data_IF_507973301886
#
_entry.id   IF_507973301886
#
_cell.length_a   1.000
_cell.length_b   1.000
_cell.length_c   1.000
_cell.angle_alpha   90.00
_cell.angle_beta   90.00
_cell.angle_gamma   90.00
#
_symmetry.space_group_name_H-M   'P 1'
#
loop_
_entity.id
_entity.type
_entity.pdbx_description
1 polymer ?
#
# COMPACT_ATOMS: atom_id res chain seq x y z
N UNK A 1 10.24 4.89 -23.18
CA UNK A 1 11.74 5.06 -23.54
C UNK A 1 11.28 6.49 -21.79
N UNK A 2 12.63 6.29 -21.50
CA UNK A 2 12.68 7.47 -20.20
C UNK A 2 13.55 8.76 -20.55
N UNK A 3 13.98 9.67 -20.52
CA UNK A 3 14.42 11.17 -21.01
C UNK A 3 15.73 11.11 -20.02
N UNK A 4 15.12 11.03 -18.88
CA UNK A 4 16.33 11.08 -17.40
C UNK A 4 16.41 10.47 -16.42
N UNK A 5 16.88 10.30 -15.55
CA UNK A 5 17.13 9.55 -14.46
C UNK A 5 17.87 10.42 -13.48
N UNK A 6 17.25 10.84 -12.21
CA UNK A 6 17.46 11.78 -11.34
C UNK A 6 17.82 10.64 -9.96
N UNK A 7 19.20 10.72 -10.02
CA UNK A 7 20.04 9.94 -9.16
C UNK A 7 20.81 10.62 -7.90
N UNK A 8 20.22 11.54 -6.99
CA UNK A 8 20.93 12.21 -5.96
C UNK A 8 21.59 11.51 -5.17
N UNK A 9 22.02 11.93 -4.15
CA UNK A 9 23.34 11.33 -3.08
C UNK A 9 22.12 11.52 -1.82
N UNK A 10 22.33 10.85 -0.68
CA UNK A 10 21.35 11.36 0.47
C UNK A 10 21.70 12.55 1.10
N UNK A 11 23.27 12.70 0.78
CA UNK A 11 24.06 14.30 0.93
C UNK A 11 22.97 15.39 0.44
N UNK A 12 22.89 15.80 -0.81
CA UNK A 12 22.29 16.31 -1.68
C UNK A 12 20.43 16.40 -1.21
N UNK A 13 20.32 15.48 -0.90
CA UNK A 13 18.46 15.81 -0.57
C UNK A 13 18.60 16.16 0.92
N UNK A 14 19.34 15.62 1.95
CA UNK A 14 18.99 15.81 3.69
C UNK A 14 20.82 16.06 3.99
N UNK A 15 20.52 17.94 3.70
CA UNK A 15 22.25 18.74 4.45
C UNK A 15 22.15 18.18 5.96
N UNK A 16 23.21 18.40 6.83
CA UNK A 16 23.05 18.64 7.71
C UNK A 16 22.29 19.26 8.39
N UNK A 17 22.21 18.77 9.86
CA UNK A 17 21.09 20.04 10.81
C UNK A 17 19.81 20.42 10.07
N UNK A 18 18.98 19.93 9.04
CA UNK A 18 17.78 20.15 8.45
C UNK A 18 16.80 19.53 9.84
N UNK A 19 16.30 20.38 10.08
CA UNK A 19 14.75 20.45 10.67
C UNK A 19 13.58 20.10 9.99
N UNK A 20 13.33 19.23 9.25
CA UNK A 20 11.65 19.07 8.31
C UNK A 20 10.59 18.48 9.21
N UNK A 21 9.65 19.57 8.95
CA UNK A 21 8.42 18.60 9.06
C UNK A 21 7.02 19.01 8.22
N UNK A 22 6.57 17.38 8.35
CA UNK A 22 5.64 17.21 6.98
C UNK A 22 4.44 16.64 7.68
N UNK A 23 3.29 17.25 7.38
CA UNK A 23 1.94 16.89 7.79
C UNK A 23 0.91 16.16 6.60
N UNK A 24 -0.68 15.89 6.98
CA UNK A 24 -1.57 15.40 6.33
C UNK A 24 -2.68 15.50 6.84
N UNK A 25 -3.67 15.87 6.19
CA UNK A 25 -5.29 15.98 6.83
C UNK A 25 -5.21 14.52 7.35
N UNK A 26 -4.61 13.67 7.53
CA UNK A 26 -4.75 12.48 7.87
C UNK A 26 -3.66 11.80 8.42
N UNK A 27 -3.23 12.12 9.69
CA UNK A 27 -1.74 11.95 10.25
C UNK A 27 -2.25 10.60 10.89
N UNK A 28 -3.48 10.38 11.58
CA UNK A 28 -3.35 9.07 12.21
C UNK A 28 -3.24 7.77 11.30
N UNK A 29 -3.86 8.06 9.94
CA UNK A 29 -3.61 7.04 8.77
C UNK A 29 -1.91 6.90 8.71
N UNK A 30 -0.94 7.60 8.90
CA UNK A 30 -0.04 7.31 9.27
C UNK A 30 1.09 6.37 10.11
N UNK A 31 0.59 5.77 11.26
CA UNK A 31 0.37 4.85 12.39
C UNK A 31 -0.94 3.42 12.16
N UNK A 32 -1.55 3.78 10.96
CA UNK A 32 -2.65 3.00 11.01
C UNK A 32 -2.05 1.50 10.12
N UNK A 33 -2.75 0.54 9.52
CA UNK A 33 -2.42 -0.69 8.44
C UNK A 33 -0.94 -0.65 8.53
N UNK A 34 -0.42 -0.85 7.63
CA UNK A 34 1.55 -0.71 7.16
C UNK A 34 1.96 0.54 8.42
N UNK A 35 1.50 1.42 8.73
CA UNK A 35 2.24 2.64 9.38
C UNK A 35 2.44 1.72 10.82
N UNK A 36 1.60 1.06 11.26
CA UNK A 36 1.84 0.49 12.50
C UNK A 36 3.00 -0.62 12.53
N UNK A 37 3.44 -1.10 11.93
CA UNK A 37 4.29 -2.10 11.76
C UNK A 37 5.36 -1.28 11.39
N UNK A 38 5.44 -0.16 11.03
CA UNK A 38 6.72 0.50 10.52
C UNK A 38 6.89 1.74 10.61
N UNK A 39 6.61 2.26 11.75
CA UNK A 39 6.56 3.86 12.96
C UNK A 39 7.70 4.38 12.22
N UNK A 40 7.30 5.64 12.02
CA UNK A 40 8.21 6.53 11.47
C UNK A 40 8.18 6.21 9.70
N UNK A 41 7.83 5.42 8.94
CA UNK A 41 7.66 4.82 7.71
C UNK A 41 6.98 6.03 6.59
N UNK A 42 6.01 6.39 6.93
CA UNK A 42 5.25 7.04 6.15
C UNK A 42 5.49 9.00 6.14
N UNK A 43 6.15 8.75 7.62
CA UNK A 43 6.58 10.41 7.40
C UNK A 43 8.08 10.41 6.35
N UNK A 44 8.91 9.40 6.60
CA UNK A 44 10.44 9.71 5.41
C UNK A 44 9.38 9.75 4.35
N UNK A 45 8.84 8.93 3.81
CA UNK A 45 8.10 8.51 2.33
C UNK A 45 7.44 10.16 2.30
N UNK A 46 6.81 10.71 2.99
CA UNK A 46 6.18 12.08 2.52
C UNK A 46 7.20 13.40 2.66
N UNK A 47 8.35 13.24 3.23
CA UNK A 47 9.29 13.95 3.32
C UNK A 47 9.89 14.25 1.91
N UNK A 48 10.24 12.70 1.75
CA UNK A 48 11.07 12.68 0.02
C UNK A 48 10.27 12.86 -0.59
N UNK A 49 9.12 12.61 -0.47
CA UNK A 49 8.27 13.06 -2.01
C UNK A 49 8.25 14.37 -2.16
N UNK A 50 7.76 15.11 -1.15
CA UNK A 50 7.46 16.26 -1.35
C UNK A 50 8.77 16.74 -1.26
N UNK A 51 10.35 16.35 -1.05
CA UNK A 51 11.38 17.52 -1.88
C UNK A 51 12.00 16.98 -3.13
N UNK A 52 11.60 15.86 -3.30
CA UNK A 52 11.87 15.72 -4.78
C UNK A 52 10.70 16.28 -5.68
N UNK A 53 9.56 16.35 -5.36
CA UNK A 53 8.22 17.35 -5.93
C UNK A 53 9.09 18.82 -6.84
N UNK A 54 9.48 19.32 -5.22
CA UNK A 54 9.40 20.41 -5.07
C UNK A 54 11.14 20.67 -6.46
N UNK A 55 11.77 19.82 -6.54
CA UNK A 55 12.91 19.61 -7.04
C UNK A 55 12.26 19.57 -8.48
N UNK A 56 11.92 18.38 -9.04
CA UNK A 56 11.87 18.30 -9.89
C UNK A 56 9.93 19.12 -10.95
N UNK A 57 9.36 19.68 -10.01
CA UNK A 57 8.13 19.90 -10.31
C UNK A 57 7.41 19.34 -11.61
N UNK A 58 6.99 18.08 -11.12
CA UNK A 58 6.41 17.91 -12.61
C UNK A 58 4.69 17.96 -12.36
N UNK A 59 4.42 18.14 -13.83
CA UNK A 59 2.93 18.35 -13.65
C UNK A 59 2.22 16.92 -13.42
N UNK A 60 2.66 15.97 -13.59
CA UNK A 60 2.39 14.37 -13.26
C UNK A 60 3.14 13.66 -12.33
N UNK A 61 2.51 12.71 -11.61
CA UNK A 61 3.64 11.65 -10.49
C UNK A 61 2.38 10.35 -10.17
N UNK A 62 3.19 9.38 -11.06
CA UNK A 62 3.15 7.96 -11.25
C UNK A 62 3.06 7.70 -9.82
N UNK A 63 2.41 6.93 -8.88
CA UNK A 63 2.25 5.74 -7.87
C UNK A 63 1.67 4.40 -8.34
N UNK A 64 2.02 3.25 -7.73
CA UNK A 64 1.70 1.79 -7.68
C UNK A 64 0.89 1.77 -6.93
N UNK A 65 -0.21 1.25 -7.39
CA UNK A 65 -1.19 0.94 -6.43
C UNK A 65 -0.80 0.40 -5.05
N UNK A 66 0.15 -1.02 -5.33
CA UNK A 66 0.72 -2.24 -4.54
C UNK A 66 0.53 -1.52 -2.91
N UNK A 67 1.04 -0.26 -3.60
CA UNK A 67 1.49 0.53 -2.16
C UNK A 67 0.52 1.52 -1.82
N UNK A 68 -0.75 1.22 -2.08
CA UNK A 68 -1.78 1.79 -2.13
C UNK A 68 -2.10 3.27 -0.76
N UNK A 69 -1.62 2.76 0.61
CA UNK A 69 -1.56 3.77 1.63
C UNK A 69 -0.54 4.78 1.25
N UNK A 70 0.12 4.58 0.88
CA UNK A 70 1.50 5.39 0.64
C UNK A 70 0.80 6.83 -0.74
N UNK A 71 0.39 5.80 -1.59
CA UNK A 71 -0.57 6.69 -2.74
C UNK A 71 -1.59 7.71 -2.07
N UNK A 72 -1.87 6.78 -1.12
CA UNK A 72 -3.52 8.00 -0.53
C UNK A 72 -3.02 9.03 0.30
N UNK A 73 -1.94 8.82 1.03
CA UNK A 73 -1.09 9.75 1.89
C UNK A 73 -0.75 10.66 0.96
N UNK A 74 0.21 10.34 0.29
CA UNK A 74 1.08 11.42 -0.82
C UNK A 74 -0.39 12.38 -1.84
N UNK A 75 -1.33 11.82 -2.05
CA UNK A 75 -2.07 12.51 -2.62
C UNK A 75 -2.89 13.58 -2.00
N UNK A 76 -3.39 13.33 -0.32
CA UNK A 76 -3.47 14.13 0.71
C UNK A 76 -2.70 15.05 0.90
N UNK A 77 -1.30 14.83 0.50
CA UNK A 77 -0.50 15.80 1.25
C UNK A 77 -0.16 16.75 0.00
N UNK A 78 -0.34 16.24 -1.02
CA UNK A 78 -0.53 17.12 -2.66
C UNK A 78 -1.98 18.25 -2.26
N UNK A 79 -2.74 17.46 -2.05
CA UNK A 79 -4.08 18.54 -1.87
C UNK A 79 -4.24 19.50 -0.76
N UNK A 80 -3.55 18.75 0.38
CA UNK A 80 -2.91 20.09 1.52
C UNK A 80 -1.94 21.26 1.24
N UNK A 81 -1.04 20.95 0.45
CA UNK A 81 -0.40 21.70 0.07
C UNK A 81 -0.67 22.70 -0.95
N UNK A 82 -1.85 22.58 -1.64
CA UNK A 82 -2.51 23.54 -2.85
C UNK A 82 -1.46 23.24 -3.89
N UNK A 83 -1.10 21.70 -4.67
CA UNK A 83 -0.26 21.85 -5.42
C UNK A 83 -0.94 21.53 -6.87
N UNK A 84 -0.22 21.66 -8.19
CA UNK A 84 -1.22 21.18 -9.22
C UNK A 84 -0.63 19.96 -10.18
N UNK A 85 0.24 19.30 -8.96
CA UNK A 85 0.37 17.82 -9.45
C UNK A 85 -0.69 16.81 -9.88
N UNK A 86 -0.81 16.29 -10.33
CA UNK A 86 -1.82 15.02 -10.27
C UNK A 86 -1.36 13.80 -10.23
N UNK A 87 -1.46 13.22 -9.37
CA UNK A 87 -0.92 12.22 -8.90
C UNK A 87 -2.09 10.70 -9.30
N UNK A 88 -1.11 10.20 -10.38
CA UNK A 88 -1.66 8.58 -10.44
C UNK A 88 -1.87 7.56 -10.24
N UNK A 89 -2.85 6.79 -10.31
CA UNK A 89 -3.13 5.42 -9.62
C UNK A 89 -2.28 4.41 -10.84
N UNK A 90 -1.05 3.58 -10.93
CA UNK A 90 -0.46 2.94 -11.45
C UNK A 90 -1.14 1.67 -10.97
N UNK A 91 -1.66 0.18 -11.95
CA UNK A 91 -2.06 -0.86 -11.62
C UNK A 91 -0.83 -1.76 -11.36
N UNK A 92 -1.34 -2.79 -10.14
CA UNK A 92 -0.60 -3.49 -9.78
C UNK A 92 0.52 -4.65 -10.73
N UNK A 93 1.49 -4.34 -10.95
CA UNK A 93 1.89 -5.67 -12.11
C UNK A 93 2.48 -6.93 -11.05
N UNK A 94 1.47 -8.04 -12.14
CA UNK A 94 1.63 -9.50 -11.36
C UNK A 94 2.71 -10.09 -12.27
N UNK A 95 3.58 -11.49 -11.33
CA UNK A 95 3.78 -12.50 -12.22
C UNK A 95 2.78 -13.38 -12.91
N UNK A 96 3.26 -14.67 -13.13
CA UNK A 96 2.28 -14.99 -14.12
C UNK A 96 1.45 -16.11 -13.12
N UNK A 97 1.79 -16.07 -11.70
CA UNK A 97 1.16 -16.99 -10.44
C UNK A 97 0.22 -15.99 -10.26
N UNK A 98 0.22 -14.61 -10.29
CA UNK A 98 -0.12 -13.65 -9.72
C UNK A 98 0.09 -12.92 -8.19
N UNK A 99 1.43 -13.23 -7.81
CA UNK A 99 1.99 -12.90 -7.20
C UNK A 99 2.42 -11.04 -7.30
N UNK A 100 1.88 -10.51 -6.55
CA UNK A 100 2.32 -8.64 -6.99
C UNK A 100 4.07 -8.49 -7.45
N UNK A 101 4.16 -7.91 -8.19
CA UNK A 101 5.91 -7.97 -8.34
C UNK A 101 6.40 -6.84 -7.01
N UNK A 102 7.79 -7.39 -6.75
CA UNK A 102 8.66 -6.96 -5.96
C UNK A 102 9.33 -7.06 -5.66
N UNK A 103 10.60 -5.88 -5.61
CA UNK A 103 12.04 -6.01 -5.07
C UNK A 103 12.22 -7.00 -3.77
N UNK A 104 11.63 -7.10 -2.88
CA UNK A 104 11.09 -8.18 -1.91
C UNK A 104 10.89 -9.61 -1.97
N UNK A 105 10.57 -9.89 -3.41
CA UNK A 105 10.40 -11.18 -3.81
C UNK A 105 11.96 -12.10 -3.94
N UNK A 106 12.79 -11.38 -4.38
CA UNK A 106 14.23 -11.87 -4.39
C UNK A 106 14.37 -12.77 -3.44
N UNK A 107 14.11 -12.29 -2.19
CA UNK A 107 14.70 -12.61 -0.60
C UNK A 107 13.70 -13.57 -0.25
N UNK A 108 12.65 -13.96 -1.22
CA UNK A 108 12.30 -15.38 -0.54
C UNK A 108 13.24 -16.78 -1.25
N UNK A 109 12.87 -17.89 -0.09
CA UNK A 109 13.56 -19.14 -0.80
C UNK A 109 12.51 -19.57 -1.16
N UNK A 110 12.80 -20.68 -1.74
CA UNK A 110 11.90 -21.73 -3.38
C UNK A 110 10.55 -21.78 -2.26
N UNK A 111 10.31 -22.53 -1.23
CA UNK A 111 8.96 -22.27 -0.26
C UNK A 111 8.43 -21.44 0.18
N UNK A 112 9.06 -20.26 0.65
CA UNK A 112 8.08 -18.79 1.00
C UNK A 112 8.39 -18.30 -0.35
N UNK A 113 8.79 -18.60 -2.04
CA UNK A 113 8.10 -17.92 -3.09
C UNK A 113 6.84 -18.97 -3.12
N UNK A 114 6.74 -20.02 -3.55
CA UNK A 114 5.93 -21.03 -3.63
C UNK A 114 4.75 -20.28 -2.65
N UNK A 115 4.09 -20.01 -1.20
CA UNK A 115 3.27 -19.55 -0.69
C UNK A 115 3.01 -18.25 -0.32
N UNK A 116 4.05 -17.58 -1.25
CA UNK A 116 3.66 -15.67 -1.21
C UNK A 116 2.52 -15.74 -2.24
N UNK A 117 2.28 -16.72 -2.93
CA UNK A 117 1.02 -15.75 -3.80
C UNK A 117 -0.53 -16.68 -3.03
N UNK A 118 -0.47 -16.69 -1.77
CA UNK A 118 -1.71 -17.09 -1.41
C UNK A 118 -2.20 -16.18 -0.36
N UNK A 119 -1.52 -14.91 -0.28
CA UNK A 119 -1.85 -13.40 -0.24
C UNK A 119 -2.82 -13.35 -1.02
N UNK A 120 -2.59 -13.34 -2.54
CA UNK A 120 -3.18 -12.86 -3.39
C UNK A 120 -4.60 -13.78 -3.64
N UNK A 121 -4.48 -15.13 -3.69
CA UNK A 121 -5.33 -16.10 -3.47
C UNK A 121 -6.53 -15.44 -2.44
N UNK A 122 -5.74 -15.37 -1.42
CA UNK A 122 -6.67 -14.89 -0.21
C UNK A 122 -7.86 -13.56 -0.32
N UNK A 123 -7.06 -12.84 -0.74
CA UNK A 123 -7.71 -11.60 -1.89
C UNK A 123 -8.75 -11.91 -2.61
N UNK A 124 -8.38 -12.27 -3.92
CA UNK A 124 -9.23 -13.04 -4.55
C UNK A 124 -10.92 -14.05 -4.08
N UNK A 125 -10.17 -14.63 -2.93
CA UNK A 125 -11.40 -15.41 -2.60
C UNK A 125 -12.50 -14.71 -1.73
N UNK A 126 -11.81 -13.96 -0.92
CA UNK A 126 -12.30 -12.85 0.21
C UNK A 126 -12.83 -11.49 -0.79
N UNK A 127 -12.50 -11.38 -1.68
CA UNK A 127 -13.49 -10.71 -3.00
C UNK A 127 -14.58 -11.03 -3.55
N UNK A 128 -14.92 -12.29 -3.65
CA UNK A 128 -15.62 -13.01 -4.38
C UNK A 128 -16.94 -13.48 -3.37
N UNK A 129 -16.77 -13.20 -2.06
CA UNK A 129 -17.64 -13.81 -0.96
C UNK A 129 -17.96 -12.43 -0.59
N UNK A 130 -16.97 -11.14 -0.17
CA UNK A 130 -17.67 -10.08 0.36
C UNK A 130 -18.45 -9.42 -0.87
N UNK A 131 -18.79 -9.51 -2.01
CA UNK A 131 -19.11 -9.30 -3.28
C UNK A 131 -20.58 -9.89 -3.43
N UNK A 132 -20.91 -11.45 -2.42
CA UNK A 132 -21.86 -12.45 -2.70
C UNK A 132 -22.52 -12.17 -1.03
N UNK A 133 -21.73 -11.50 -0.01
CA UNK A 133 -23.03 -11.34 0.91
C UNK A 133 -22.02 -10.57 1.75
N UNK A 134 -22.22 -9.38 1.45
CA UNK A 134 -22.46 -7.66 2.08
C UNK A 134 -21.97 -7.82 3.49
N UNK A 135 -22.49 -8.68 4.37
CA UNK A 135 -23.01 -8.52 5.87
C UNK A 135 -22.32 -9.17 6.86
N UNK A 136 -21.03 -9.68 6.32
CA UNK A 136 -20.18 -10.50 7.12
C UNK A 136 -18.99 -10.35 6.58
N UNK A 137 -18.62 -9.48 6.12
CA UNK A 137 -17.29 -9.34 5.59
C UNK A 137 -16.01 -9.69 6.72
N UNK A 138 -16.20 -9.29 8.26
CA UNK A 138 -15.56 -9.43 9.00
C UNK A 138 -15.16 -11.16 9.03
N UNK A 139 -16.20 -11.58 9.55
CA UNK A 139 -16.02 -13.08 9.26
C UNK A 139 -15.73 -13.84 8.42
N UNK A 140 -15.08 -13.59 7.14
CA UNK A 140 -14.64 -13.76 5.89
C UNK A 140 -13.29 -13.14 6.02
N UNK A 141 -13.18 -12.23 6.21
CA UNK A 141 -11.44 -11.72 6.85
C UNK A 141 -10.99 -12.82 7.67
N UNK A 142 -11.68 -12.76 8.99
CA UNK A 142 -11.27 -13.99 9.55
C UNK A 142 -10.90 -15.23 9.58
N UNK A 143 -11.74 -15.91 8.94
CA UNK A 143 -11.42 -17.06 8.01
C UNK A 143 -10.08 -16.88 6.67
N UNK A 144 -9.68 -16.14 6.14
CA UNK A 144 -9.11 -16.37 5.50
C UNK A 144 -7.43 -15.86 6.28
N UNK A 145 -7.33 -15.00 7.08
CA UNK A 145 -6.46 -14.84 8.05
C UNK A 145 -6.33 -16.05 8.44
N UNK A 146 -6.95 -16.97 9.11
CA UNK A 146 -6.80 -18.57 10.02
C UNK A 146 -5.62 -19.25 8.95
N UNK A 147 -6.52 -19.24 7.43
CA UNK A 147 -5.68 -20.20 6.59
C UNK A 147 -4.67 -19.47 6.33
N UNK A 148 -4.17 -18.36 5.78
CA UNK A 148 -2.72 -17.52 5.74
C UNK A 148 -1.79 -17.96 7.19
N UNK A 149 -2.06 -17.90 8.07
CA UNK A 149 -1.59 -18.38 9.34
C UNK A 149 -1.71 -19.86 9.54
N UNK A 150 -2.39 -20.67 8.97
CA UNK A 150 -2.15 -22.19 9.04
C UNK A 150 -1.19 -22.10 7.65
N UNK A 151 -0.07 -21.97 7.03
CA UNK A 151 0.21 -21.71 6.01
C UNK A 151 1.85 -21.03 6.47
N UNK A 152 1.72 -20.47 7.40
CA UNK A 152 3.19 -19.80 8.13
C UNK A 152 3.06 -18.67 7.62
N UNK A 153 2.21 -17.78 6.91
CA UNK A 153 2.58 -16.60 6.47
C UNK A 153 2.26 -15.61 7.33
N UNK A 154 2.23 -15.47 8.32
CA UNK A 154 2.30 -14.42 9.58
C UNK A 154 1.45 -13.33 9.24
N UNK A 155 0.21 -13.10 9.37
CA UNK A 155 -0.88 -11.98 8.71
C UNK A 155 -0.43 -11.10 9.72
N UNK A 156 -0.02 -10.08 9.33
CA UNK A 156 -0.02 -8.76 9.84
C UNK A 156 -1.25 -7.90 10.33
N UNK A 157 -1.98 -7.63 9.05
CA UNK A 157 -3.51 -7.09 8.56
C UNK A 157 -4.13 -8.21 7.27
N UNK A 158 -4.91 -8.22 7.40
CA UNK A 158 -6.12 -8.35 6.01
C UNK A 158 -7.43 -7.27 6.44
N UNK A 159 -7.64 -6.22 5.43
CA UNK A 159 -8.44 -5.08 6.28
C UNK A 159 -9.12 -4.76 4.98
N UNK A 160 -10.35 -4.81 4.77
CA UNK A 160 -11.75 -4.03 3.86
C UNK A 160 -11.65 -2.33 4.68
N UNK A 161 -11.25 -1.78 3.11
CA UNK A 161 -11.30 -0.10 3.85
C UNK A 161 -11.87 0.68 2.38
N UNK A 162 -12.11 1.84 3.00
CA UNK A 162 -12.81 2.57 1.40
C UNK A 162 -11.58 2.91 0.60
N UNK A 163 -11.59 3.57 -0.67
CA UNK A 163 -10.69 3.23 -1.51
C UNK A 163 -10.83 4.99 -1.63
N UNK A 164 -10.87 6.29 -0.97
CA UNK A 164 -10.57 7.32 -1.24
C UNK A 164 -9.57 7.81 -0.24
N UNK A 165 -10.07 7.32 1.12
CA UNK A 165 -9.47 7.98 2.02
C UNK A 165 -8.40 6.63 2.91
N UNK A 166 -9.03 5.44 2.79
CA UNK A 166 -8.71 4.57 3.71
C UNK A 166 -9.53 4.42 4.62
N UNK A 167 -10.51 4.98 5.21
CA UNK A 167 -11.42 4.83 6.65
C UNK A 167 -11.96 3.60 6.44
N UNK A 168 -12.69 3.41 7.74
CA UNK A 168 -13.28 2.09 8.43
C UNK A 168 -14.21 1.61 7.49
N UNK A 169 -14.91 0.71 7.22
CA UNK A 169 -16.11 0.67 6.46
C UNK A 169 -17.33 0.76 7.59
N UNK A 170 -18.35 1.54 7.28
CA UNK A 170 -19.14 1.46 8.50
C UNK A 170 -20.93 1.34 7.85
N UNK A 171 -20.66 0.91 6.62
CA UNK A 171 -21.88 0.93 6.55
C UNK A 171 -21.28 0.43 4.84
N UNK A 172 -22.21 -1.06 4.38
CA UNK A 172 -21.37 -1.56 3.01
C UNK A 172 -22.65 -1.74 2.08
N UNK A 173 -22.23 -0.51 1.28
CA UNK A 173 -23.46 -0.01 0.29
C UNK A 173 -23.01 0.09 -1.25
N UNK A 174 -22.70 -0.59 -2.26
CA UNK A 174 -22.55 -0.59 -3.47
C UNK A 174 -20.96 -0.22 -3.64
N UNK A 175 -20.99 -1.88 -3.58
CA UNK A 175 -19.52 -2.34 -3.61
C UNK A 175 -18.53 -1.57 -4.57
N UNK A 176 -18.63 -1.64 -5.35
CA UNK A 176 -18.08 -1.22 -7.15
C UNK A 176 -17.31 -0.25 -6.64
N UNK A 177 -15.77 -0.08 -7.19
CA UNK A 177 -14.87 1.19 -6.94
C UNK A 177 -14.88 1.67 -5.68
N UNK A 178 -15.55 1.44 -4.51
CA UNK A 178 -15.65 2.19 -3.41
C UNK A 178 -14.68 1.96 -2.20
N UNK A 179 -14.60 0.22 -2.03
CA UNK A 179 -13.63 -0.22 -0.87
C UNK A 179 -12.62 -0.86 -1.73
N UNK A 180 -11.78 -1.39 -1.08
CA UNK A 180 -10.24 -1.74 -1.22
C UNK A 180 -10.04 -2.56 -0.22
N UNK A 181 -9.78 -4.10 -0.67
CA UNK A 181 -9.20 -5.03 0.35
C UNK A 181 -7.25 -4.96 0.43
N UNK A 182 -7.07 -5.09 1.41
CA UNK A 182 -5.35 -4.84 1.61
C UNK A 182 -5.24 -5.65 2.58
N UNK A 183 -4.11 -6.84 2.32
CA UNK A 183 -3.11 -7.68 3.06
C UNK A 183 -1.64 -7.17 3.56
N UNK A 184 -1.07 -7.27 4.33
CA UNK A 184 0.15 -7.37 4.58
C UNK A 184 0.78 -9.10 5.76
N UNK A 185 1.35 -9.65 4.92
CA UNK A 185 2.12 -11.01 5.44
C UNK A 185 3.36 -11.08 5.75
N UNK A 186 4.09 -12.08 6.60
CA UNK A 186 5.53 -12.30 6.65
C UNK A 186 6.11 -13.66 6.69
N UNK A 187 6.57 -14.07 4.87
CA UNK A 187 7.56 -15.33 5.12
C UNK A 187 9.14 -15.28 5.68
N UNK A 188 8.91 -15.64 6.75
CA UNK A 188 10.60 -15.22 7.81
C UNK A 188 10.28 -13.90 7.63
N UNK A 189 11.89 -13.40 7.25
CA UNK A 189 11.96 -12.32 7.37
C UNK A 189 11.24 -11.01 6.41
N UNK A 190 10.90 -11.73 5.64
CA UNK A 190 10.41 -10.83 4.22
C UNK A 190 8.72 -10.38 4.29
N UNK A 191 8.76 -9.51 4.61
CA UNK A 191 7.14 -8.43 4.50
C UNK A 191 6.53 -8.57 2.99
N UNK A 192 5.09 -8.88 2.49
CA UNK A 192 4.96 -8.68 1.87
C UNK A 192 3.39 -7.78 1.45
N UNK A 193 2.63 -7.24 0.83
CA UNK A 193 2.19 -6.33 0.73
C UNK A 193 1.19 -6.74 -0.80
N UNK A 194 -0.08 -6.43 -0.52
CA UNK A 194 -1.26 -6.69 -2.08
C UNK A 194 -2.53 -6.15 -1.21
N UNK A 195 -3.00 -5.73 -2.66
CA UNK A 195 -4.40 -5.47 -2.17
C UNK A 195 -5.32 -5.77 -3.75
N UNK A 196 -6.65 -5.30 -3.55
CA UNK A 196 -8.22 -5.55 -4.49
C UNK A 196 -8.57 -4.10 -4.58
N UNK A 197 -8.65 -3.79 -5.44
CA UNK A 197 -10.16 -3.04 -5.29
C UNK A 197 -11.39 -3.54 -5.61
N UNK A 198 -12.47 -3.40 -4.92
CA UNK A 198 -13.50 -4.35 -5.27
C UNK A 198 -14.95 -3.03 -5.77
#
# INVERSE_FOLDING_TARGET
NVDCVFCPSDKEIYPPNEKNLITTNNPSLMSELCGRYRPGHFYGVLLVVNKLMNIVRPDIAIFGQKDYQQYILIKDMVQQLFTSIDIVLAPIIRENDGLAMSSRNSYLNPDQRSKAVYLYESLVRASKKIYKNSGDYMSILDTEIERLNKDDLNVDYLELRKTDNLSNVEDYKNISGQYILLGAIRLGATRLIDNIIL
#
